data_IF_808561253724
#
_entry.id   IF_808561253724
#
_cell.length_a   1.000
_cell.length_b   1.000
_cell.length_c   1.000
_cell.angle_alpha   90.00
_cell.angle_beta   90.00
_cell.angle_gamma   90.00
#
_symmetry.space_group_name_H-M   'P 1'
#
loop_
_entity.id
_entity.type
_entity.pdbx_description
1 polymer ?
#
# COMPACT_ATOMS: atom_id res chain seq x y z
N UNK A 1 -25.83 3.63 -26.34
CA UNK A 1 -25.84 2.96 -27.63
C UNK A 1 -24.39 2.73 -27.83
N UNK A 2 -24.31 1.75 -28.79
CA UNK A 2 -22.84 0.96 -29.79
C UNK A 2 -22.18 2.68 -29.98
N UNK A 3 -22.21 3.84 -30.41
CA UNK A 3 -21.86 4.69 -30.52
C UNK A 3 -20.92 5.16 -29.58
N UNK A 4 -22.21 5.29 -28.29
CA UNK A 4 -21.08 5.66 -26.77
C UNK A 4 -19.64 5.12 -26.83
N UNK A 5 -20.30 3.58 -26.89
CA UNK A 5 -19.15 2.48 -26.14
C UNK A 5 -17.84 2.55 -27.32
N UNK A 6 -18.04 2.90 -28.73
CA UNK A 6 -16.91 2.95 -29.54
C UNK A 6 -16.41 4.72 -29.40
N UNK A 7 -17.29 5.63 -28.62
CA UNK A 7 -16.64 6.90 -28.29
C UNK A 7 -15.66 6.48 -26.84
N UNK A 8 -16.23 5.75 -26.09
CA UNK A 8 -15.71 5.33 -25.41
C UNK A 8 -14.51 4.88 -25.28
N UNK A 9 -14.26 3.92 -26.12
CA UNK A 9 -13.23 2.74 -26.12
C UNK A 9 -11.98 4.11 -27.55
N UNK A 10 -12.45 4.67 -28.35
CA UNK A 10 -11.65 5.63 -28.71
C UNK A 10 -11.07 6.42 -27.94
N UNK A 11 -12.09 7.02 -27.13
CA UNK A 11 -11.20 8.10 -26.04
C UNK A 11 -10.30 7.04 -24.74
N UNK A 12 -10.35 6.26 -24.67
CA UNK A 12 -9.75 5.49 -23.72
C UNK A 12 -8.01 4.86 -24.70
N UNK A 13 -8.31 4.71 -25.53
CA UNK A 13 -7.22 3.86 -26.56
C UNK A 13 -6.63 5.78 -27.32
N UNK A 14 -6.88 6.55 -26.92
CA UNK A 14 -6.29 8.03 -27.66
C UNK A 14 -5.25 8.19 -25.67
N UNK A 15 -6.27 8.26 -24.86
CA UNK A 15 -5.55 8.48 -23.91
C UNK A 15 -4.51 7.64 -22.84
N UNK A 16 -4.58 6.46 -23.57
CA UNK A 16 -3.75 4.65 -23.88
C UNK A 16 -1.99 5.27 -24.12
N UNK A 17 -2.02 5.97 -25.95
CA UNK A 17 -1.85 6.31 -26.28
C UNK A 17 -0.78 7.64 -26.08
N UNK A 18 -1.56 8.61 -25.15
CA UNK A 18 -0.65 9.59 -24.87
C UNK A 18 -0.86 9.61 -23.09
N UNK A 19 0.02 8.61 -22.70
CA UNK A 19 -0.25 8.05 -21.41
C UNK A 19 0.83 9.19 -20.81
N UNK A 20 1.97 9.55 -21.06
CA UNK A 20 2.96 10.73 -20.56
C UNK A 20 2.46 11.99 -20.15
N UNK A 21 1.32 12.47 -21.13
CA UNK A 21 0.59 13.62 -20.87
C UNK A 21 -0.81 13.40 -19.75
N UNK A 22 -1.14 12.29 -19.84
CA UNK A 22 -1.59 11.50 -18.38
C UNK A 22 -1.09 12.09 -17.54
N UNK A 23 0.00 11.61 -17.29
CA UNK A 23 0.90 11.63 -15.84
C UNK A 23 1.66 12.75 -15.57
N UNK A 24 1.96 13.86 -16.51
CA UNK A 24 2.39 14.91 -16.43
C UNK A 24 0.71 15.75 -15.87
N UNK A 25 -0.37 15.77 -16.31
CA UNK A 25 -1.64 16.09 -16.23
C UNK A 25 -2.21 16.10 -14.48
N UNK A 26 -1.65 14.56 -14.00
CA UNK A 26 -1.97 13.54 -13.02
C UNK A 26 -0.69 14.71 -12.06
N UNK A 27 0.40 15.26 -12.61
CA UNK A 27 1.33 15.73 -11.60
C UNK A 27 1.01 17.70 -10.83
N UNK A 28 0.46 17.53 -12.10
CA UNK A 28 -0.16 19.10 -12.05
C UNK A 28 -1.18 19.10 -10.94
N UNK A 29 -2.10 18.51 -11.38
CA UNK A 29 -3.41 18.02 -10.08
C UNK A 29 -2.74 17.82 -8.65
N UNK A 30 -2.34 16.78 -8.49
CA UNK A 30 -1.58 16.79 -7.40
C UNK A 30 -0.74 17.42 -6.35
N UNK A 31 -0.17 18.41 -7.51
CA UNK A 31 0.39 19.61 -7.08
C UNK A 31 -0.41 20.81 -6.51
N UNK A 32 -1.52 20.95 -6.96
CA UNK A 32 -2.46 22.04 -6.99
C UNK A 32 -3.72 21.45 -6.09
N UNK A 33 -3.87 20.29 -5.74
CA UNK A 33 -4.50 19.60 -4.55
C UNK A 33 -3.79 19.33 -3.49
N UNK A 34 -2.47 19.28 -3.15
CA UNK A 34 -1.67 19.55 -2.16
C UNK A 34 -1.40 21.10 -1.49
N UNK A 35 -1.31 22.00 -2.66
CA UNK A 35 -1.52 23.24 -2.27
C UNK A 35 -2.72 24.05 -1.85
N UNK A 36 -3.69 23.34 -2.32
CA UNK A 36 -5.03 23.31 -1.89
C UNK A 36 -5.71 23.02 -0.36
N UNK A 37 -4.79 21.85 -0.12
CA UNK A 37 -4.96 21.04 1.30
C UNK A 37 -4.33 22.11 2.32
N UNK A 38 -3.21 22.50 1.78
CA UNK A 38 -2.40 23.47 2.37
C UNK A 38 -2.66 24.68 2.73
N UNK A 39 -3.62 25.12 2.02
CA UNK A 39 -4.21 26.30 2.27
C UNK A 39 -5.01 26.09 2.96
N UNK A 40 -6.04 24.59 2.80
CA UNK A 40 -7.05 25.07 3.88
C UNK A 40 -6.34 24.67 5.44
N UNK A 41 -5.35 24.44 5.23
CA UNK A 41 -4.62 23.88 6.83
C UNK A 41 -4.33 25.39 7.35
N UNK A 42 -4.03 26.05 6.60
CA UNK A 42 -3.74 27.50 7.47
C UNK A 42 -4.59 28.40 7.21
N UNK A 43 -5.46 28.58 7.02
CA UNK A 43 -7.11 28.83 7.47
C UNK A 43 -7.21 28.93 8.64
N UNK A 44 -7.24 27.58 9.21
CA UNK A 44 -7.45 26.85 10.22
C UNK A 44 -6.54 27.26 11.75
N UNK A 45 -7.57 27.39 12.83
CA UNK A 45 -6.35 27.64 14.10
C UNK A 45 -6.46 27.20 15.02
N UNK A 46 -5.29 27.07 15.95
CA UNK A 46 -5.56 26.09 16.82
C UNK A 46 -4.87 24.43 16.64
N UNK A 47 -5.93 24.07 17.50
CA UNK A 47 -5.80 22.11 16.99
C UNK A 47 -6.09 21.51 16.20
N UNK A 48 -7.58 22.31 15.48
CA UNK A 48 -7.96 22.11 14.72
C UNK A 48 -6.42 21.64 13.05
N UNK A 49 -5.92 22.88 12.69
CA UNK A 49 -5.00 22.78 12.32
C UNK A 49 -3.78 22.20 12.52
N UNK A 50 -3.25 21.54 13.83
CA UNK A 50 -2.44 19.88 14.40
C UNK A 50 -3.03 19.04 13.53
N UNK A 51 -4.48 18.76 13.81
CA UNK A 51 -5.19 17.66 13.43
C UNK A 51 -5.04 17.46 11.09
N UNK A 52 -5.57 18.55 10.94
CA UNK A 52 -5.36 18.82 9.68
C UNK A 52 -4.16 18.29 9.17
N UNK A 53 -2.86 18.96 9.66
CA UNK A 53 -1.44 18.68 9.69
C UNK A 53 -1.36 16.61 9.74
N UNK A 54 -1.85 16.25 10.97
CA UNK A 54 -1.95 14.63 11.06
C UNK A 54 -1.99 14.25 10.15
N UNK A 55 -3.72 14.54 9.64
CA UNK A 55 -4.48 14.29 8.21
C UNK A 55 -3.55 14.10 7.15
N UNK A 56 -2.54 15.31 6.76
CA UNK A 56 -1.82 14.91 5.73
C UNK A 56 -0.62 13.69 5.32
N UNK A 57 0.14 14.32 7.10
CA UNK A 57 1.32 13.09 6.87
C UNK A 57 0.32 11.31 6.85
N UNK A 58 -1.05 11.15 6.87
CA UNK A 58 -1.73 9.58 6.98
C UNK A 58 -1.83 9.49 5.87
N UNK A 59 -2.29 10.78 4.82
CA UNK A 59 -2.54 10.41 3.53
C UNK A 59 -1.19 9.94 2.75
N UNK A 60 0.04 10.59 3.20
CA UNK A 60 1.47 10.72 2.36
C UNK A 60 1.74 8.76 3.01
N UNK A 61 1.33 8.60 4.00
CA UNK A 61 1.88 7.52 4.38
C UNK A 61 0.83 5.96 3.85
N UNK A 62 -0.39 6.64 3.15
CA UNK A 62 -1.73 5.62 2.50
C UNK A 62 -0.94 5.88 1.25
N UNK A 63 -0.51 6.84 0.59
CA UNK A 63 0.25 7.01 -0.37
C UNK A 63 1.16 5.66 -0.48
N UNK A 64 2.20 5.55 0.18
CA UNK A 64 3.17 4.56 0.34
C UNK A 64 2.62 3.47 0.48
N UNK A 65 1.84 2.92 1.60
CA UNK A 65 1.12 1.84 1.82
C UNK A 65 0.66 1.04 0.20
N UNK A 66 -0.72 1.60 -0.27
CA UNK A 66 -1.24 1.43 -1.71
C UNK A 66 -0.03 1.31 -2.46
N UNK A 67 1.19 2.34 -2.52
CA UNK A 67 2.63 1.60 -3.36
C UNK A 67 2.53 0.39 -3.71
N UNK A 68 2.57 -0.37 -2.23
CA UNK A 68 3.02 -1.48 -2.10
C UNK A 68 2.12 -2.33 -2.26
N UNK A 69 0.77 -2.22 -2.41
CA UNK A 69 -0.59 -2.90 -2.41
C UNK A 69 -1.06 -3.52 -3.38
N UNK A 70 -0.09 -2.03 -5.02
CA UNK A 70 -0.57 -2.08 -6.22
C UNK A 70 0.56 -3.18 -6.48
N UNK A 71 1.81 -3.64 -5.76
CA UNK A 71 2.75 -5.15 -6.36
C UNK A 71 1.86 -6.29 -5.93
N UNK A 72 1.17 -6.84 -5.97
CA UNK A 72 0.23 -8.19 -5.48
C UNK A 72 -0.19 -8.43 -7.16
N UNK A 73 -0.83 -7.31 -7.26
CA UNK A 73 -1.11 -8.09 -9.01
C UNK A 73 0.05 -7.89 -9.90
N UNK A 74 0.92 -7.19 -9.50
CA UNK A 74 2.05 -7.12 -10.44
C UNK A 74 3.65 -7.65 -10.06
N UNK A 75 4.45 -7.61 -9.40
CA UNK A 75 5.52 -7.48 -9.32
C UNK A 75 5.77 -9.33 -8.31
N UNK A 76 4.47 -9.41 -7.65
CA UNK A 76 4.73 -9.80 -6.50
C UNK A 76 3.65 -11.24 -7.55
N UNK A 77 2.79 -11.54 -8.56
CA UNK A 77 2.01 -12.36 -9.17
C UNK A 77 3.04 -12.54 -10.29
N UNK A 78 4.33 -11.92 -10.91
CA UNK A 78 5.25 -12.09 -11.67
C UNK A 78 6.22 -12.59 -10.89
N UNK A 79 6.63 -12.15 -9.98
CA UNK A 79 7.67 -13.52 -8.59
C UNK A 79 7.46 -14.56 -9.14
N UNK A 80 6.05 -14.85 -8.67
CA UNK A 80 4.93 -16.13 -8.62
C UNK A 80 5.10 -16.87 -10.03
N UNK A 81 5.03 -16.34 -10.86
CA UNK A 81 4.98 -16.88 -12.16
C UNK A 81 6.04 -17.41 -12.66
N UNK A 82 7.71 -16.60 -12.31
CA UNK A 82 8.89 -16.39 -12.74
C UNK A 82 9.59 -17.37 -11.88
N UNK A 83 9.39 -17.49 -10.63
CA UNK A 83 10.39 -18.13 -9.57
C UNK A 83 9.72 -18.88 -9.01
N UNK A 84 8.16 -19.01 -8.49
CA UNK A 84 7.32 -20.19 -7.75
C UNK A 84 7.24 -21.54 -7.88
N UNK A 85 7.41 -22.28 -7.77
CA UNK A 85 6.78 -23.92 -7.63
C UNK A 85 5.71 -23.92 -7.52
N UNK A 86 4.62 -24.26 -8.84
CA UNK A 86 3.53 -24.35 -8.72
C UNK A 86 2.61 -25.28 -7.36
N UNK A 87 3.56 -26.23 -7.05
CA UNK A 87 2.92 -26.84 -6.48
C UNK A 87 3.02 -26.76 -4.76
N UNK A 88 2.22 -26.37 -3.87
CA UNK A 88 1.64 -26.18 -2.78
C UNK A 88 1.70 -26.88 -1.84
N UNK A 89 2.24 -27.94 -0.80
CA UNK A 89 1.85 -28.81 -0.38
C UNK A 89 1.37 -30.16 -1.18
N UNK A 90 1.32 -30.57 -2.09
CA UNK A 90 1.06 -31.10 -3.38
C UNK A 90 -0.01 -31.06 -3.97
N UNK A 91 -0.40 -30.04 -3.58
CA UNK A 91 -1.52 -29.40 -5.03
C UNK A 91 -1.05 -28.49 -5.98
N UNK A 92 -1.26 -28.12 -7.12
CA UNK A 92 -1.04 -26.89 -7.86
C UNK A 92 -2.02 -26.60 -7.87
N UNK A 93 -1.14 -24.94 -8.24
CA UNK A 93 -1.54 -23.90 -8.03
C UNK A 93 -1.09 -22.86 -9.25
N UNK A 94 -2.39 -21.84 -9.89
CA UNK A 94 -1.54 -21.19 -10.57
C UNK A 94 -0.99 -20.16 -10.00
N UNK A 95 0.01 -19.33 -10.68
CA UNK A 95 0.37 -17.75 -9.93
C UNK A 95 -0.73 -17.02 -9.75
N UNK A 96 -1.76 -16.53 -10.33
CA UNK A 96 -2.69 -15.86 -9.94
C UNK A 96 -3.34 -16.34 -8.72
N UNK A 97 -3.68 -17.90 -8.52
CA UNK A 97 -4.56 -18.21 -7.44
C UNK A 97 -3.49 -17.98 -5.68
N UNK A 98 -2.28 -17.39 -5.98
CA UNK A 98 -1.60 -17.02 -5.11
C UNK A 98 -2.23 -15.36 -4.44
N UNK A 99 -2.90 -14.75 -5.12
CA UNK A 99 -3.42 -13.57 -4.83
C UNK A 99 -4.78 -13.64 -4.16
N UNK A 100 -5.48 -14.65 -4.13
CA UNK A 100 -6.65 -15.08 -3.25
C UNK A 100 -6.01 -15.60 -1.64
N UNK A 101 -4.86 -15.36 -1.33
CA UNK A 101 -4.39 -15.51 -0.46
C UNK A 101 -4.60 -14.49 0.95
N UNK A 102 -4.34 -12.92 0.07
CA UNK A 102 -4.59 -11.66 0.55
C UNK A 102 -6.27 -12.02 1.54
N UNK A 103 -7.32 -12.11 0.52
CA UNK A 103 -8.92 -12.06 1.24
C UNK A 103 -8.22 -13.34 1.75
N UNK A 104 -8.36 -14.72 1.96
CA UNK A 104 -7.98 -15.77 2.77
C UNK A 104 -7.82 -14.73 4.22
N UNK A 105 -6.67 -14.38 4.50
CA UNK A 105 -5.82 -14.00 5.13
C UNK A 105 -6.89 -12.73 6.14
N UNK A 106 -7.08 -12.15 5.36
CA UNK A 106 -8.11 -11.12 6.03
C UNK A 106 -9.08 -11.75 6.57
N UNK A 107 -9.91 -13.14 6.07
CA UNK A 107 -10.89 -13.27 7.12
C UNK A 107 -10.52 -13.90 8.45
N UNK A 108 -9.32 -14.62 8.30
CA UNK A 108 -8.38 -15.28 9.46
C UNK A 108 -8.18 -13.77 10.38
N UNK A 109 -7.59 -13.26 9.91
CA UNK A 109 -6.92 -11.74 11.06
C UNK A 109 -8.24 -11.39 11.55
N UNK A 110 -9.41 -10.94 10.32
CA UNK A 110 -10.59 -10.48 10.87
C UNK A 110 -11.35 -10.42 12.84
N UNK A 111 -11.80 -11.50 12.47
CA UNK A 111 -11.89 -11.92 14.31
C UNK A 111 -10.80 -11.88 15.51
N UNK A 112 -9.87 -11.97 15.08
CA UNK A 112 -8.64 -11.70 16.20
C UNK A 112 -8.20 -10.27 16.36
N UNK A 113 -8.37 -9.09 15.23
CA UNK A 113 -7.89 -8.26 15.29
C UNK A 113 -9.55 -7.16 16.13
N UNK A 114 -10.45 -7.45 15.81
CA UNK A 114 -11.83 -7.07 16.43
C UNK A 114 -11.80 -7.45 17.57
N UNK A 115 -11.29 -8.72 18.47
CA UNK A 115 -11.35 -9.14 20.19
C UNK A 115 -10.26 -8.18 20.18
N UNK A 116 -9.14 -7.83 19.65
CA UNK A 116 -8.27 -6.97 20.49
C UNK A 116 -8.44 -5.52 20.47
N UNK A 117 -9.33 -4.95 19.33
CA UNK A 117 -9.71 -3.63 19.44
C UNK A 117 -10.44 -3.41 20.49
N UNK A 118 -11.50 -4.54 21.06
CA UNK A 118 -12.67 -4.35 21.99
C UNK A 118 -11.98 -4.16 23.40
N UNK A 119 -10.66 -4.83 23.04
CA UNK A 119 -10.13 -5.29 24.54
C UNK A 119 -9.69 -3.70 24.58
N UNK A 120 -8.51 -3.39 23.36
CA UNK A 120 -8.04 -2.00 23.49
C UNK A 120 -8.52 -0.99 23.54
N UNK A 121 -10.09 -0.95 23.19
CA UNK A 121 -10.99 0.26 23.74
C UNK A 121 -11.07 0.16 25.10
N UNK A 122 -10.88 -0.67 26.17
CA UNK A 122 -10.84 -0.57 27.19
C UNK A 122 -9.68 -0.39 28.04
N UNK A 123 -8.58 0.01 27.45
CA UNK A 123 -7.64 0.27 27.90
C UNK A 123 -7.56 1.72 28.26
N UNK A 124 -6.33 1.26 29.47
CA UNK A 124 -6.62 3.35 29.57
C UNK A 124 -6.01 3.93 29.01
N UNK A 125 -5.10 3.70 27.61
CA UNK A 125 -4.33 4.01 26.46
C UNK A 125 -4.53 3.05 25.27
N UNK A 126 -5.76 3.38 24.63
CA UNK A 126 -6.16 3.05 23.50
C UNK A 126 -5.14 3.24 22.09
N UNK A 127 -5.22 2.11 21.57
CA UNK A 127 -4.13 2.71 19.87
C UNK A 127 -4.59 3.76 19.21
N UNK A 128 -3.96 5.10 19.21
CA UNK A 128 -3.98 5.79 18.11
C UNK A 128 -4.03 5.12 16.93
N UNK A 129 -4.50 6.18 15.80
CA UNK A 129 -4.53 5.65 14.67
C UNK A 129 -3.48 5.49 14.45
N UNK A 130 -2.26 6.91 14.26
CA UNK A 130 -0.74 6.91 14.14
C UNK A 130 -0.54 5.45 14.63
N UNK A 131 -0.55 4.49 15.84
CA UNK A 131 0.25 3.10 16.03
C UNK A 131 -0.62 2.63 15.35
N UNK A 132 -1.33 2.16 14.61
CA UNK A 132 -2.07 1.01 13.94
C UNK A 132 -1.77 1.48 13.01
N UNK A 133 -1.06 2.71 12.03
CA UNK A 133 -0.15 2.51 10.91
C UNK A 133 0.86 2.38 10.71
N UNK A 134 1.84 2.91 12.25
CA UNK A 134 2.83 2.58 12.42
C UNK A 134 3.22 0.76 12.15
N UNK A 135 2.52 -0.02 12.70
CA UNK A 135 2.96 -1.23 13.17
C UNK A 135 2.47 -2.14 11.81
N UNK A 136 1.13 -1.17 10.80
CA UNK A 136 0.96 -1.67 9.33
C UNK A 136 1.89 -1.59 8.38
N UNK A 137 2.79 -0.15 8.77
CA UNK A 137 3.79 0.30 8.30
C UNK A 137 4.90 -0.81 7.99
N UNK A 138 5.09 -1.36 9.60
CA UNK A 138 6.32 -2.61 9.88
C UNK A 138 5.74 -3.80 9.33
N UNK A 139 4.34 -4.19 9.39
CA UNK A 139 4.34 -5.58 8.88
C UNK A 139 4.56 -5.57 7.59
N UNK A 140 4.36 -4.55 6.55
CA UNK A 140 4.41 -4.29 5.25
C UNK A 140 5.75 -4.48 5.05
N UNK A 141 6.58 -4.12 5.42
CA UNK A 141 7.98 -3.98 5.76
C UNK A 141 8.80 -5.39 5.98
N UNK A 142 8.75 -6.09 6.89
CA UNK A 142 8.46 -7.63 6.93
C UNK A 142 7.73 -8.51 6.05
N UNK A 143 6.48 -8.38 5.57
CA UNK A 143 6.46 -8.89 4.13
C UNK A 143 7.64 -9.22 3.37
N UNK A 144 8.00 -7.92 2.97
CA UNK A 144 9.00 -7.62 2.04
C UNK A 144 9.87 -8.06 2.41
N UNK A 145 10.62 -8.08 3.38
CA UNK A 145 11.67 -8.63 4.03
C UNK A 145 11.55 -10.21 3.69
N UNK A 146 10.40 -10.56 4.00
CA UNK A 146 10.09 -12.21 4.16
C UNK A 146 10.25 -12.85 2.42
N UNK A 147 10.02 -11.57 1.41
CA UNK A 147 10.18 -11.85 -0.15
C UNK A 147 11.44 -11.57 -0.32
N UNK A 148 12.19 -11.05 0.21
CA UNK A 148 13.27 -10.88 -0.33
C UNK A 148 14.34 -11.66 0.38
N UNK A 149 13.93 -12.33 1.35
CA UNK A 149 14.70 -13.69 1.90
C UNK A 149 14.43 -14.57 1.12
N UNK A 150 13.39 -14.78 0.24
CA UNK A 150 13.07 -16.28 -0.15
C UNK A 150 13.76 -16.76 -1.60
N UNK A 151 14.69 -15.64 -2.07
CA UNK A 151 15.61 -15.41 -3.20
C UNK A 151 16.66 -16.52 -2.53
N UNK A 152 17.21 -16.66 -1.20
CA UNK A 152 18.26 -17.11 -0.95
C UNK A 152 18.21 -18.89 -0.72
N UNK A 153 16.91 -19.33 -1.07
CA UNK A 153 16.09 -20.54 -0.63
C UNK A 153 15.51 -20.89 -1.83
N UNK A 154 16.24 -20.55 -2.82
CA UNK A 154 15.98 -21.23 -4.33
C UNK A 154 16.55 -22.02 -4.46
N UNK A 155 15.87 -23.56 -5.24
CA UNK A 155 16.47 -24.13 -6.05
C UNK A 155 17.71 -23.95 -7.15
N UNK A 156 18.46 -25.19 -7.44
CA UNK A 156 19.12 -25.13 -8.58
C UNK A 156 18.56 -24.92 -9.99
N UNK A 157 17.19 -24.37 -9.98
CA UNK A 157 16.44 -23.96 -11.72
C UNK A 157 15.82 -22.33 -11.03
N UNK A 158 16.67 -21.89 -9.86
CA UNK A 158 15.94 -20.89 -9.86
C UNK A 158 14.84 -20.24 -9.22
N UNK A 159 13.97 -21.98 -8.40
CA UNK A 159 12.50 -21.49 -7.96
C UNK A 159 12.46 -21.89 -6.25
N UNK A 160 11.57 -21.26 -5.99
CA UNK A 160 11.41 -21.09 -4.36
C UNK A 160 9.90 -21.99 -4.21
N UNK A 161 9.76 -22.58 -2.37
CA UNK A 161 8.59 -22.89 -2.36
C UNK A 161 7.57 -21.77 -2.62
N UNK A 162 6.47 -21.88 -2.34
CA UNK A 162 5.09 -21.56 -2.67
C UNK A 162 4.97 -20.61 -1.12
N UNK A 163 5.51 -21.61 0.44
CA UNK A 163 5.11 -21.26 1.46
C UNK A 163 5.34 -19.82 1.98
N UNK A 164 6.91 -19.38 0.95
CA UNK A 164 7.34 -18.26 1.35
C UNK A 164 6.30 -17.23 0.91
N UNK A 165 5.50 -16.84 -0.36
CA UNK A 165 4.46 -15.90 -0.73
C UNK A 165 3.20 -16.30 0.25
N UNK A 166 2.89 -17.53 1.06
CA UNK A 166 2.17 -17.90 2.26
C UNK A 166 2.01 -16.85 3.14
N UNK A 167 3.50 -16.94 3.74
CA UNK A 167 4.14 -16.25 4.96
C UNK A 167 3.75 -14.43 4.64
N UNK A 168 4.71 -14.38 3.59
CA UNK A 168 4.95 -13.04 3.36
C UNK A 168 2.88 -12.52 3.00
N UNK A 169 1.96 -12.91 2.44
CA UNK A 169 0.95 -12.81 2.63
C UNK A 169 0.28 -12.50 3.88
N UNK A 170 0.82 -13.51 5.04
CA UNK A 170 0.30 -13.15 6.09
C UNK A 170 0.02 -11.97 6.82
N UNK A 171 1.80 -11.29 6.97
CA UNK A 171 2.09 -10.09 7.13
C UNK A 171 1.28 -8.74 6.22
N UNK A 172 1.34 -9.21 4.95
CA UNK A 172 1.10 -8.19 4.19
C UNK A 172 -0.65 -7.64 4.23
N UNK A 173 -1.13 -9.07 4.16
CA UNK A 173 -3.07 -8.60 5.10
C UNK A 173 -3.22 -8.17 6.09
N UNK A 174 -2.53 -8.34 7.19
CA UNK A 174 -2.47 -7.91 8.50
C UNK A 174 -2.17 -6.61 8.36
N UNK A 175 -1.04 -6.28 7.74
CA UNK A 175 -0.78 -4.52 7.48
C UNK A 175 -2.20 -3.90 6.73
N UNK A 176 -2.52 -4.46 5.53
CA UNK A 176 -4.15 -3.98 5.11
C UNK A 176 -4.79 -3.97 6.08
N UNK A 177 -5.39 -4.74 7.24
CA UNK A 177 -6.25 -4.63 7.92
C UNK A 177 -6.36 -3.43 8.88
N UNK A 178 -4.86 -2.88 9.39
CA UNK A 178 -4.29 -1.75 10.59
C UNK A 178 -4.13 -0.81 9.43
N UNK A 179 -4.14 -0.63 8.18
CA UNK A 179 -4.32 0.38 7.32
C UNK A 179 -5.52 1.06 6.49
N UNK A 180 -6.21 -0.42 6.09
CA UNK A 180 -7.20 0.13 5.13
C UNK A 180 -8.49 0.13 5.96
N UNK A 181 -9.02 -0.01 6.70
CA UNK A 181 -10.18 0.04 7.62
C UNK A 181 -9.88 1.74 8.47
N UNK A 182 -8.81 2.34 8.70
CA UNK A 182 -8.95 3.81 8.86
C UNK A 182 -8.94 4.88 8.29
N UNK A 183 -8.82 4.84 6.55
CA UNK A 183 -8.90 5.89 5.46
C UNK A 183 -9.72 7.04 5.79
N UNK A 184 -11.03 6.46 5.69
CA UNK A 184 -12.43 7.13 6.06
C UNK A 184 -12.13 7.55 7.60
N UNK A 185 -12.48 6.50 8.46
CA UNK A 185 -12.49 7.20 10.03
C UNK A 185 -11.65 8.11 10.31
N UNK A 186 -10.90 8.04 9.53
CA UNK A 186 -9.76 9.14 10.27
C UNK A 186 -9.70 10.53 9.70
N UNK A 187 -10.35 10.69 8.76
CA UNK A 187 -10.80 11.81 7.92
C UNK A 187 -12.11 12.16 8.38
N UNK A 188 -13.18 11.13 9.17
CA UNK A 188 -13.96 11.83 9.68
C UNK A 188 -13.78 12.14 11.34
N UNK A 189 -12.97 11.61 11.89
CA UNK A 189 -12.56 12.08 12.91
C UNK A 189 -11.65 13.27 13.18
N UNK A 190 -10.47 13.73 12.66
CA UNK A 190 -9.76 14.18 12.64
C UNK A 190 -9.64 15.60 11.84
N UNK A 191 -10.75 15.89 11.05
CA UNK A 191 -11.35 17.04 9.98
C UNK A 191 -12.47 17.23 10.09
N UNK A 192 -12.43 18.60 10.47
CA UNK A 192 -14.03 19.56 10.70
C UNK A 192 -15.11 19.33 10.02
N UNK A 193 -16.30 18.92 10.06
CA UNK A 193 -17.20 18.51 9.40
C UNK A 193 -17.74 19.51 8.11
N UNK A 194 -17.10 20.36 8.14
CA UNK A 194 -17.45 21.51 7.10
C UNK A 194 -16.38 21.28 5.79
N UNK A 195 -15.61 20.40 6.29
CA UNK A 195 -13.99 20.13 5.68
C UNK A 195 -14.20 18.92 4.91
N UNK A 196 -14.76 17.52 5.20
CA UNK A 196 -14.74 16.29 5.24
C UNK A 196 -14.68 16.27 3.57
N UNK A 197 -16.16 16.67 3.14
CA UNK A 197 -16.34 16.68 1.44
C UNK A 197 -14.98 16.69 0.51
N UNK A 198 -14.33 18.36 0.92
CA UNK A 198 -13.24 18.23 0.07
C UNK A 198 -11.89 17.10 1.32
N UNK A 199 -11.88 17.14 2.05
CA UNK A 199 -10.50 16.15 2.46
C UNK A 199 -10.96 14.60 2.00
N UNK A 200 -12.29 13.91 1.76
CA UNK A 200 -12.56 13.23 1.26
C UNK A 200 -12.24 12.67 -0.53
N UNK A 201 -12.50 13.66 -0.89
CA UNK A 201 -11.97 13.63 -2.18
C UNK A 201 -10.32 13.89 -2.72
N UNK A 202 -9.84 14.76 -1.57
CA UNK A 202 -8.22 14.27 -1.95
C UNK A 202 -7.39 13.00 -1.09
N UNK A 203 -8.34 12.11 -0.64
CA UNK A 203 -8.44 11.08 -0.24
C UNK A 203 -7.82 10.05 -0.95
N UNK A 204 -8.97 9.89 -1.66
CA UNK A 204 -8.91 9.42 -2.94
C UNK A 204 -8.36 9.62 -4.27
N UNK A 205 -7.61 10.50 -4.35
CA UNK A 205 -6.62 10.66 -5.02
C UNK A 205 -5.42 10.28 -4.84
N UNK A 206 -5.04 9.87 -3.41
CA UNK A 206 -4.47 9.29 -2.70
C UNK A 206 -4.06 7.47 -3.40
N UNK A 207 -5.22 6.75 -3.58
CA UNK A 207 -5.09 5.68 -4.41
C UNK A 207 -4.81 5.94 -6.02
N UNK A 208 -4.81 7.15 -6.57
CA UNK A 208 -4.65 7.36 -8.13
C UNK A 208 -3.39 7.57 -8.40
N UNK A 209 -2.34 8.51 -7.05
CA UNK A 209 -1.02 8.14 -6.87
C UNK A 209 -0.61 7.06 -6.91
N UNK A 210 -0.64 6.43 -5.57
CA UNK A 210 -0.27 4.85 -5.59
C UNK A 210 -0.21 4.04 -6.48
N UNK A 211 -1.36 4.26 -7.42
CA UNK A 211 -1.87 3.69 -8.66
C UNK A 211 -0.13 3.80 -9.56
N UNK A 212 -0.12 4.61 -9.82
CA UNK A 212 1.05 5.32 -10.81
C UNK A 212 2.30 4.63 -10.06
N UNK A 213 3.03 5.34 -8.49
CA UNK A 213 3.93 5.04 -8.35
C UNK A 213 3.96 3.71 -8.38
N UNK A 214 3.08 2.88 -7.52
CA UNK A 214 3.09 1.33 -7.73
C UNK A 214 3.40 0.61 -8.80
N UNK A 215 2.98 1.31 -10.26
CA UNK A 215 3.40 0.37 -11.58
C UNK A 215 4.87 0.89 -11.70
N UNK A 216 5.13 2.48 -11.83
CA UNK A 216 6.38 2.29 -11.75
C UNK A 216 7.39 1.70 -10.69
N UNK A 217 7.59 1.57 -9.77
CA UNK A 217 8.11 0.51 -8.53
C UNK A 217 8.06 -1.11 -8.86
N UNK A 218 6.81 -1.38 -10.16
CA UNK A 218 6.99 -2.96 -10.62
C UNK A 218 7.80 -2.74 -11.73
N UNK A 219 7.67 -1.53 -12.77
CA UNK A 219 9.00 -1.30 -13.88
C UNK A 219 10.17 -1.94 -13.42
N UNK A 220 10.39 -1.69 -12.45
CA UNK A 220 12.30 -2.09 -11.55
C UNK A 220 12.36 -3.73 -11.63
N UNK A 221 11.18 -4.31 -12.14
CA UNK A 221 11.01 -5.66 -11.51
C UNK A 221 11.14 -6.38 -13.33
N UNK A 222 10.67 -5.51 -14.54
CA UNK A 222 10.91 -6.08 -15.66
C UNK A 222 12.11 -6.07 -16.18
N UNK A 223 12.66 -7.64 -16.81
CA UNK A 223 13.70 -7.67 -17.32
C UNK A 223 13.65 -7.26 -18.83
N UNK A 224 15.30 -6.61 -19.45
CA UNK A 224 15.47 -6.20 -20.75
C UNK A 224 15.05 -6.99 -22.10
N UNK A 225 14.83 -8.79 -21.66
CA UNK A 225 14.86 -9.30 -23.29
C UNK A 225 12.59 -9.65 -22.82
N UNK A 226 12.32 -9.00 -22.03
CA UNK A 226 11.24 -9.77 -21.87
C UNK A 226 10.27 -11.09 -21.80
N UNK A 227 11.52 -11.76 -21.61
CA UNK A 227 11.47 -13.41 -21.60
C UNK A 227 11.35 -13.36 -20.11
N UNK A 228 10.21 -14.88 -20.32
CA UNK A 228 9.49 -14.87 -18.39
C UNK A 228 10.06 -16.17 -18.15
N UNK A 229 11.40 -16.16 -17.72
CA UNK A 229 12.28 -17.43 -17.72
C UNK A 229 12.97 -16.99 -16.77
N UNK A 230 13.00 -18.37 -15.86
CA UNK A 230 13.66 -18.46 -14.57
C UNK A 230 15.27 -18.32 -14.64
N UNK A 231 15.47 -17.19 -14.17
CA UNK A 231 17.41 -16.99 -14.85
C UNK A 231 17.54 -16.80 -13.27
N UNK A 232 19.29 -17.00 -12.67
CA UNK A 232 19.77 -15.88 -11.54
C UNK A 232 19.57 -14.51 -11.80
N UNK A 233 19.59 -13.83 -12.92
CA UNK A 233 19.51 -12.83 -12.85
C UNK A 233 17.99 -11.87 -11.95
N UNK A 234 17.50 -12.89 -12.82
CA UNK A 234 15.59 -12.42 -12.69
C UNK A 234 15.43 -12.57 -11.08
N UNK A 235 15.81 -13.56 -10.40
CA UNK A 235 15.91 -13.62 -9.06
C UNK A 235 16.00 -12.71 -8.76
N UNK A 236 17.52 -12.30 -8.93
CA UNK A 236 18.21 -11.02 -8.00
C UNK A 236 17.69 -10.09 -8.49
N UNK A 237 16.96 -9.82 -9.92
CA UNK A 237 16.35 -8.57 -9.58
C UNK A 237 15.17 -8.27 -9.24
N UNK A 238 13.94 -9.07 -8.92
CA UNK A 238 13.52 -9.37 -7.98
C UNK A 238 13.79 -9.04 -6.44
N UNK A 239 14.71 -9.82 -6.31
CA UNK A 239 15.03 -9.63 -4.79
C UNK A 239 15.83 -8.40 -4.49
N UNK A 240 16.46 -7.36 -5.37
CA UNK A 240 16.91 -6.39 -5.00
C UNK A 240 15.57 -5.15 -4.97
N UNK A 241 14.37 -5.29 -5.66
CA UNK A 241 13.20 -4.70 -5.87
C UNK A 241 13.10 -4.55 -4.58
N UNK A 242 12.42 -6.04 -3.69
CA UNK A 242 12.20 -6.12 -2.93
C UNK A 242 12.76 -6.00 -1.41
N UNK A 243 13.65 -6.16 -1.77
CA UNK A 243 14.34 -6.00 -0.33
C UNK A 243 15.23 -4.47 -0.33
N UNK A 244 15.14 -3.68 -1.32
CA UNK A 244 14.97 -2.15 -1.58
C UNK A 244 13.91 -1.85 -0.56
N UNK A 245 12.69 -2.19 -1.32
CA UNK A 245 11.16 -2.16 -0.34
C UNK A 245 11.74 -2.17 1.17
N UNK A 246 11.93 -3.47 1.24
CA UNK A 246 11.73 -3.79 2.60
C UNK A 246 12.61 -3.02 3.49
N UNK A 247 13.76 -2.50 3.53
CA UNK A 247 14.77 -1.74 4.02
C UNK A 247 13.70 -0.17 3.90
N UNK A 248 13.16 0.54 2.72
CA UNK A 248 12.67 1.66 2.67
C UNK A 248 11.85 1.82 3.89
N UNK A 249 10.90 0.83 3.35
CA UNK A 249 9.71 0.50 4.50
C UNK A 249 9.64 0.74 6.16
N UNK A 250 10.84 -0.39 6.51
CA UNK A 250 11.16 -1.03 7.95
C UNK A 250 12.00 1.06 8.35
N UNK A 251 12.56 1.41 7.60
CA UNK A 251 12.89 3.08 7.68
C UNK A 251 11.60 3.79 8.01
N UNK A 252 11.14 3.48 7.23
CA UNK A 252 9.88 4.64 6.98
C UNK A 252 9.04 4.28 8.60
N UNK A 253 9.01 2.86 8.48
CA UNK A 253 8.24 2.48 10.04
C UNK A 253 9.02 3.12 11.49
N UNK A 254 10.17 2.94 11.42
CA UNK A 254 10.90 3.20 12.33
C UNK A 254 10.82 4.88 12.72
N UNK A 255 10.61 5.71 11.66
CA UNK A 255 10.09 7.13 11.85
C UNK A 255 9.00 7.90 11.86
N UNK A 256 8.17 6.75 11.73
CA UNK A 256 6.56 6.85 12.04
C UNK A 256 6.58 6.07 13.55
N UNK A 257 6.94 5.24 14.31
CA UNK A 257 6.96 5.24 15.80
C UNK A 257 7.72 6.13 15.89
N UNK A 258 8.69 6.57 15.68
CA UNK A 258 9.56 8.03 16.35
C UNK A 258 8.53 9.27 16.19
N UNK A 259 7.91 9.24 15.20
CA UNK A 259 6.51 10.56 15.19
C UNK A 259 5.49 10.81 15.84
N UNK A 260 5.10 9.13 16.43
CA UNK A 260 3.74 9.19 17.01
C UNK A 260 4.08 9.75 18.09
N UNK A 261 5.13 9.80 19.07
CA UNK A 261 4.91 10.68 20.58
C UNK A 261 4.45 11.95 20.33
N UNK A 262 4.55 12.82 18.60
CA UNK A 262 4.07 13.85 18.55
C UNK A 262 2.88 13.94 18.27
N UNK A 263 2.51 12.91 17.13
CA UNK A 263 1.27 12.93 16.11
C UNK A 263 0.09 12.60 17.26
N UNK A 264 0.36 11.81 18.62
CA UNK A 264 -0.64 11.58 19.55
C UNK A 264 -1.18 12.94 19.84
N UNK A 265 -0.05 13.69 20.16
CA UNK A 265 -0.77 14.60 21.03
C UNK A 265 -1.60 15.88 20.26
N UNK A 266 -1.61 15.35 19.32
CA UNK A 266 -2.29 16.62 17.95
C UNK A 266 -3.95 15.96 17.58
N UNK A 267 -3.80 14.75 17.52
CA UNK A 267 -4.99 13.56 17.99
C UNK A 267 -6.00 13.48 18.96
N UNK A 268 -5.47 13.66 19.72
CA UNK A 268 -6.55 14.02 21.45
C UNK A 268 -7.85 14.89 20.84
N UNK A 269 -8.77 14.23 21.54
CA UNK A 269 -9.84 15.56 21.76
C UNK A 269 -9.72 16.31 22.86
N UNK A 270 -8.76 17.29 23.03
CA UNK A 270 -9.01 18.14 24.10
C UNK A 270 -10.26 18.48 24.52
N UNK A 271 -10.27 17.75 25.88
CA UNK A 271 -11.88 17.73 26.94
C UNK A 271 -12.06 19.45 26.94
#
# INVERSE_FOLDING_TARGET
>A
GLLTLVLLWGLASYLLSAYEWVIFGLKIIIVLVLALYLKICLQEKGATRHRMYAVLILMFEAVIFFTLYQQMPTSINMYAVMHVHPKVLGWTFDAQSFQALNPFWIIIWSPFLAKFYQKNALSKQPWSIFRKFSYGMLCSGISYGILYLSQFYADGQFYISGLWLVVSYIFQSLAELLVSALGLAMVAELVPNYRIGGVMGMWFLTSAVSGFTGAKLASLTTLPDGKLTATLESLQAFGHVFGGIALVILLIAAIMFWSNRFLEKWGEPKA
#
